data_IF_691978764947
#
_entry.id   IF_691978764947
#
_cell.length_a   1.000
_cell.length_b   1.000
_cell.length_c   1.000
_cell.angle_alpha   90.00
_cell.angle_beta   90.00
_cell.angle_gamma   90.00
#
_symmetry.space_group_name_H-M   'P 1'
#
loop_
_entity.id
_entity.type
_entity.pdbx_description
1 polymer ?
#
# COMPACT_ATOMS: atom_id res chain seq x y z
N UNK A 1 37.10 7.82 51.85
CA UNK A 1 37.44 9.32 51.73
C UNK A 1 36.52 9.95 50.61
N UNK A 2 35.53 10.66 51.66
CA UNK A 2 34.27 11.34 51.31
C UNK A 2 33.67 10.97 49.62
N UNK A 3 32.23 10.96 49.93
CA UNK A 3 31.26 11.91 50.30
C UNK A 3 29.82 11.18 50.62
N UNK A 4 29.13 11.13 51.19
CA UNK A 4 27.45 10.78 51.41
C UNK A 4 27.09 12.19 51.67
N UNK A 5 25.59 11.64 50.92
CA UNK A 5 24.62 13.35 51.55
C UNK A 5 23.84 14.04 50.80
N UNK A 6 23.04 13.39 50.00
CA UNK A 6 21.54 14.69 49.78
C UNK A 6 20.10 14.00 49.90
N UNK A 7 19.96 14.00 50.97
CA UNK A 7 18.39 14.41 51.60
C UNK A 7 17.24 13.86 50.54
N UNK A 8 16.44 12.65 51.08
CA UNK A 8 15.08 12.89 50.71
C UNK A 8 14.21 13.77 51.33
N UNK A 9 12.99 14.45 51.46
CA UNK A 9 12.32 14.87 52.14
C UNK A 9 10.72 14.50 51.02
N UNK A 10 10.11 14.62 52.15
CA UNK A 10 8.50 13.70 52.07
C UNK A 10 7.81 14.52 53.40
N UNK A 11 7.33 14.87 52.60
CA UNK A 11 5.14 15.78 53.84
C UNK A 11 4.77 16.42 52.72
N UNK A 12 3.55 16.06 52.67
CA UNK A 12 2.44 15.55 53.24
C UNK A 12 1.11 16.19 53.51
N UNK A 13 0.57 15.13 52.93
CA UNK A 13 -1.24 15.16 53.30
C UNK A 13 -2.32 16.31 53.11
N UNK A 14 -3.49 15.67 53.31
CA UNK A 14 -4.45 15.79 54.00
C UNK A 14 -5.43 16.71 52.69
N UNK A 15 -6.58 16.03 52.23
CA UNK A 15 -7.73 14.87 52.58
C UNK A 15 -9.10 15.93 51.74
N UNK A 16 -10.25 14.96 51.94
CA UNK A 16 -11.72 14.76 51.66
C UNK A 16 -11.91 15.68 50.59
N UNK A 17 -13.17 14.99 49.94
CA UNK A 17 -14.25 15.16 49.29
C UNK A 17 -15.72 15.30 50.20
N UNK A 18 -16.86 15.30 49.29
CA UNK A 18 -17.14 15.43 48.20
C UNK A 18 -18.69 16.77 48.21
N UNK A 19 -18.75 17.03 46.89
CA UNK A 19 -20.36 18.10 46.80
C UNK A 19 -21.12 17.04 45.44
N UNK A 20 -22.03 16.60 45.86
CA UNK A 20 -23.26 16.59 45.23
C UNK A 20 -24.05 17.28 44.89
N UNK A 21 -24.35 17.84 43.54
CA UNK A 21 -26.04 17.93 43.10
C UNK A 21 -26.24 17.84 41.61
N UNK A 22 -27.03 17.39 41.47
CA UNK A 22 -26.71 16.99 39.68
C UNK A 22 -27.75 18.35 39.10
N UNK A 23 -27.40 19.22 38.16
CA UNK A 23 -28.33 20.13 37.66
C UNK A 23 -29.48 19.39 36.77
N UNK A 24 -30.56 19.42 36.86
CA UNK A 24 -31.72 18.95 35.54
C UNK A 24 -31.56 19.54 34.38
N UNK A 25 -31.12 18.78 33.43
CA UNK A 25 -31.41 18.76 32.01
C UNK A 25 -32.23 18.38 31.72
N UNK A 26 -33.70 17.73 31.84
CA UNK A 26 -34.80 17.56 31.60
C UNK A 26 -35.08 19.22 30.44
N UNK A 27 -34.35 18.86 29.00
CA UNK A 27 -35.05 19.51 28.32
C UNK A 27 -35.11 18.64 26.59
N UNK A 28 -36.25 17.96 26.45
CA UNK A 28 -36.57 17.59 25.32
C UNK A 28 -35.72 16.43 24.07
N UNK A 29 -35.44 15.76 24.62
CA UNK A 29 -35.47 14.32 24.05
C UNK A 29 -36.89 14.08 23.30
N UNK A 30 -36.92 14.35 22.29
CA UNK A 30 -37.80 13.77 21.24
C UNK A 30 -38.42 12.15 21.18
N UNK A 31 -39.35 11.26 21.32
CA UNK A 31 -39.36 10.23 21.81
C UNK A 31 -38.86 9.19 20.84
N UNK A 32 -38.46 8.13 20.86
CA UNK A 32 -37.43 7.51 20.11
C UNK A 32 -37.96 6.85 18.67
N UNK A 33 -39.37 6.63 18.59
CA UNK A 33 -40.59 6.84 17.20
C UNK A 33 -40.22 8.00 16.31
N UNK A 34 -39.91 8.98 16.74
CA UNK A 34 -39.69 10.57 16.25
C UNK A 34 -38.35 9.97 15.07
N UNK A 35 -37.10 9.61 16.16
CA UNK A 35 -35.94 9.25 15.33
C UNK A 35 -35.86 8.39 14.74
N UNK A 36 -36.62 7.41 14.65
CA UNK A 36 -36.72 6.05 13.75
C UNK A 36 -37.71 6.65 12.71
N UNK A 37 -38.41 7.35 12.49
CA UNK A 37 -39.21 7.92 11.23
C UNK A 37 -38.08 9.00 10.44
N UNK A 38 -37.88 9.80 11.15
CA UNK A 38 -36.78 11.19 10.94
C UNK A 38 -35.41 10.24 9.99
N UNK A 39 -35.08 8.99 10.21
CA UNK A 39 -33.70 8.42 9.91
C UNK A 39 -34.16 7.61 8.57
N UNK A 40 -35.40 7.17 8.41
CA UNK A 40 -35.81 6.21 7.70
C UNK A 40 -36.61 6.97 6.32
N UNK A 41 -36.77 8.33 6.94
CA UNK A 41 -37.09 9.46 6.06
C UNK A 41 -35.62 9.85 4.81
N UNK A 42 -34.66 9.93 5.68
CA UNK A 42 -33.39 10.56 5.00
C UNK A 42 -32.75 9.42 4.02
N UNK A 43 -32.97 8.21 4.42
CA UNK A 43 -32.60 7.15 3.87
C UNK A 43 -33.34 7.09 2.40
N UNK A 44 -34.89 7.05 2.71
CA UNK A 44 -35.49 7.14 0.98
C UNK A 44 -35.17 8.67 0.45
N UNK A 45 -34.71 9.41 0.90
CA UNK A 45 -34.08 10.94 0.20
C UNK A 45 -33.25 10.39 0.11
N UNK A 46 -31.87 9.86 -0.14
CA UNK A 46 -30.65 9.60 -0.60
C UNK A 46 -30.95 8.91 -2.18
N UNK A 47 -32.20 7.90 -1.87
CA UNK A 47 -32.37 6.69 -2.72
C UNK A 47 -33.39 7.53 -4.15
N UNK A 48 -33.97 8.35 -3.64
CA UNK A 48 -34.66 9.07 -4.39
C UNK A 48 -33.59 10.31 -5.33
N UNK A 49 -32.31 10.52 -4.92
CA UNK A 49 -31.78 11.32 -5.37
C UNK A 49 -30.81 10.86 -6.77
N UNK A 50 -30.88 10.09 -7.30
CA UNK A 50 -30.16 9.06 -8.35
C UNK A 50 -30.99 9.18 -9.34
N UNK A 51 -32.00 9.47 -9.94
CA UNK A 51 -32.84 9.21 -11.53
C UNK A 51 -33.51 10.53 -11.69
N UNK A 52 -32.71 11.83 -12.11
CA UNK A 52 -33.33 13.04 -12.62
C UNK A 52 -32.02 13.37 -13.85
N UNK A 53 -32.84 12.79 -14.75
CA UNK A 53 -32.25 13.28 -16.35
C UNK A 53 -33.54 14.20 -16.97
N UNK A 54 -33.25 15.42 -16.82
CA UNK A 54 -34.14 16.57 -18.50
C UNK A 54 -34.59 16.45 -18.85
N UNK A 55 -35.28 17.50 -19.08
CA UNK A 55 -35.69 18.59 -19.72
C UNK A 55 -37.08 19.81 -19.26
N UNK A 56 -37.12 20.68 -17.99
CA UNK A 56 -37.74 21.84 -18.63
C UNK A 56 -37.03 22.61 -19.84
N UNK A 57 -37.95 23.75 -19.77
CA UNK A 57 -38.58 24.90 -20.08
C UNK A 57 -39.64 25.20 -19.86
N UNK A 58 -40.98 26.20 -19.54
CA UNK A 58 -40.51 27.62 -19.20
C UNK A 58 -41.63 28.54 -19.03
N UNK A 59 -42.12 29.77 -17.94
CA UNK A 59 -42.73 30.71 -18.84
C UNK A 59 -43.66 31.34 -17.53
N UNK A 60 -43.57 32.07 -16.94
CA UNK A 60 -44.06 33.18 -16.26
C UNK A 60 -45.43 33.04 -15.83
N UNK A 61 -45.56 33.50 -14.07
CA UNK A 61 -46.24 34.59 -13.56
C UNK A 61 -46.67 35.77 -14.34
N UNK A 62 -48.29 36.34 -14.17
CA UNK A 62 -48.26 36.80 -12.61
C UNK A 62 -49.55 36.61 -11.76
N UNK A 63 -49.89 37.30 -10.87
CA UNK A 63 -50.78 37.36 -10.06
C UNK A 63 -52.27 37.43 -9.78
N UNK A 64 -53.01 37.73 -9.40
CA UNK A 64 -54.55 38.23 -8.50
C UNK A 64 -55.11 37.25 -8.13
N UNK A 65 -55.59 37.93 -6.64
CA UNK A 65 -56.96 38.28 -6.03
C UNK A 65 -57.90 39.10 -6.59
N UNK A 66 -58.86 38.93 -7.03
CA UNK A 66 -59.83 38.87 -5.20
C UNK A 66 -60.83 38.31 -4.86
N UNK A 67 -61.42 38.02 -4.04
CA UNK A 67 -63.08 37.74 -3.61
C UNK A 67 -63.61 38.91 -4.29
N UNK A 68 -65.35 38.51 -4.07
CA UNK A 68 -66.29 38.94 -3.56
C UNK A 68 -67.20 40.05 -4.65
N UNK A 69 -68.49 38.91 -5.02
CA UNK A 69 -69.97 39.85 -4.70
C UNK A 69 -70.35 40.84 -4.87
N UNK A 70 -71.21 41.36 -6.19
CA UNK A 70 -72.72 41.41 -6.21
C UNK A 70 -73.87 42.23 -7.31
N UNK A 71 -74.76 41.68 -6.90
CA UNK A 71 -75.65 41.87 -7.47
C UNK A 71 -76.08 43.68 -7.90
N UNK A 72 -77.23 44.25 -8.80
CA UNK A 72 -78.16 44.46 -9.18
C UNK A 72 -78.55 45.00 -10.40
N UNK A 73 -79.31 44.29 -11.54
CA UNK A 73 -80.26 45.37 -11.94
C UNK A 73 -80.06 46.12 -13.12
N UNK A 74 -80.01 46.06 -14.62
CA UNK A 74 -81.05 47.05 -15.23
C UNK A 74 -82.00 46.72 -16.23
N UNK A 75 -83.21 46.83 -16.30
CA UNK A 75 -84.10 46.78 -17.60
C UNK A 75 -83.80 47.77 -19.05
N UNK A 76 -83.82 47.03 -19.79
CA UNK A 76 -85.05 47.08 -21.10
C UNK A 76 -84.49 47.56 -21.95
N UNK A 77 -85.24 47.66 -23.48
CA UNK A 77 -85.32 48.04 -24.63
C UNK A 77 -84.34 48.43 -25.32
N UNK A 78 -84.11 48.43 -26.29
CA UNK A 78 -84.57 48.14 -27.68
C UNK A 78 -84.17 48.31 -28.96
N UNK A 79 -84.42 47.23 -29.54
CA UNK A 79 -84.60 47.43 -31.42
C UNK A 79 -83.05 46.60 -32.25
N UNK A 80 -83.81 45.35 -32.61
CA UNK A 80 -84.36 45.47 -33.84
C UNK A 80 -82.87 45.41 -35.05
N UNK A 81 -82.77 44.37 -35.69
CA UNK A 81 -82.12 43.97 -36.79
C UNK A 81 -80.47 43.95 -36.51
N UNK A 82 -80.45 42.00 -35.72
CA UNK A 82 -79.01 41.28 -35.86
C UNK A 82 -79.72 39.63 -35.61
N UNK A 83 -80.88 39.22 -35.90
CA UNK A 83 -81.17 38.17 -35.82
C UNK A 83 -80.52 37.42 -37.43
N UNK A 84 -79.05 37.25 -37.11
CA UNK A 84 -78.19 35.83 -38.03
C UNK A 84 -77.04 35.54 -36.73
N UNK A 85 -77.10 36.37 -36.32
CA UNK A 85 -75.92 36.26 -35.09
C UNK A 85 -76.06 36.09 -33.65
N UNK A 86 -76.79 36.33 -33.35
CA UNK A 86 -77.28 35.79 -31.56
C UNK A 86 -77.78 34.19 -31.44
N UNK A 87 -77.54 33.63 -32.59
CA UNK A 87 -78.11 32.29 -33.22
C UNK A 87 -76.70 31.57 -33.07
N UNK A 88 -75.75 31.90 -33.36
CA UNK A 88 -74.30 31.39 -33.39
C UNK A 88 -73.73 32.00 -31.99
N UNK A 89 -73.86 33.08 -31.34
CA UNK A 89 -72.94 33.80 -30.04
C UNK A 89 -73.38 32.61 -29.18
N UNK A 90 -74.84 32.06 -28.79
CA UNK A 90 -75.01 31.03 -28.05
C UNK A 90 -74.04 29.71 -27.76
N UNK A 91 -74.09 29.17 -29.17
CA UNK A 91 -73.75 27.60 -29.36
C UNK A 91 -72.21 27.84 -29.15
N UNK A 92 -71.31 29.23 -29.33
CA UNK A 92 -70.26 28.80 -28.52
C UNK A 92 -69.32 28.91 -27.56
N UNK A 93 -70.85 29.63 -26.84
CA UNK A 93 -70.32 29.33 -25.44
C UNK A 93 -70.97 28.54 -24.55
N UNK A 94 -72.45 28.15 -24.95
CA UNK A 94 -72.62 26.91 -24.80
C UNK A 94 -71.57 25.22 -24.87
N UNK A 95 -70.89 25.36 -26.11
CA UNK A 95 -69.86 24.41 -26.51
C UNK A 95 -68.19 24.84 -25.29
N UNK A 96 -68.23 25.91 -24.88
CA UNK A 96 -66.62 25.75 -24.05
C UNK A 96 -67.21 25.82 -22.67
N UNK A 97 -68.60 26.06 -22.48
CA UNK A 97 -68.95 25.81 -20.99
C UNK A 97 -69.11 24.27 -21.00
N UNK A 98 -69.69 23.56 -21.82
CA UNK A 98 -69.95 21.90 -21.51
C UNK A 98 -68.61 21.41 -21.92
N UNK A 99 -67.32 21.89 -22.48
CA UNK A 99 -66.41 21.80 -21.78
C UNK A 99 -65.28 21.68 -20.84
N UNK A 100 -65.36 22.84 -20.07
CA UNK A 100 -64.98 23.52 -18.77
C UNK A 100 -65.99 22.39 -17.86
N UNK A 101 -67.48 22.73 -17.98
CA UNK A 101 -68.11 21.13 -16.75
C UNK A 101 -67.73 19.50 -17.09
N UNK A 102 -66.91 19.60 -18.54
CA UNK A 102 -66.65 18.18 -18.17
C UNK A 102 -65.00 18.03 -17.99
N UNK A 103 -64.54 18.77 -18.07
CA UNK A 103 -62.95 18.69 -17.30
C UNK A 103 -63.25 19.18 -15.93
N UNK A 104 -64.19 19.72 -15.35
CA UNK A 104 -64.48 20.01 -13.94
C UNK A 104 -64.93 18.55 -13.41
N UNK A 105 -65.86 17.86 -13.69
CA UNK A 105 -66.38 16.83 -13.13
C UNK A 105 -65.17 15.59 -13.76
N UNK A 106 -65.10 15.58 -14.51
CA UNK A 106 -63.55 14.45 -15.01
C UNK A 106 -62.23 14.75 -13.39
N UNK A 107 -62.01 16.19 -13.59
CA UNK A 107 -61.19 16.79 -12.15
C UNK A 107 -61.46 15.70 -11.05
N UNK A 108 -62.84 16.25 -10.89
CA UNK A 108 -63.47 16.34 -9.13
C UNK A 108 -63.28 14.67 -9.12
N UNK A 109 -63.78 13.85 -10.33
CA UNK A 109 -63.93 12.34 -10.33
C UNK A 109 -62.89 11.79 -9.76
N UNK A 110 -61.16 12.23 -10.89
CA UNK A 110 -60.28 11.62 -10.54
C UNK A 110 -59.36 12.42 -9.10
N UNK A 111 -59.64 13.51 -8.66
CA UNK A 111 -59.40 14.13 -7.28
C UNK A 111 -59.64 12.97 -6.04
N UNK A 112 -61.58 13.13 -6.49
CA UNK A 112 -61.91 12.00 -5.29
C UNK A 112 -61.76 10.50 -5.52
N UNK A 113 -61.33 9.99 -6.61
CA UNK A 113 -60.62 8.46 -6.87
C UNK A 113 -59.32 8.77 -6.07
N UNK A 114 -58.57 9.70 -6.22
CA UNK A 114 -56.98 9.81 -5.49
C UNK A 114 -57.31 9.69 -3.88
N UNK A 115 -58.31 10.80 -3.35
CA UNK A 115 -58.22 11.07 -1.73
C UNK A 115 -59.05 9.35 -1.27
N UNK A 116 -59.54 8.66 -2.22
CA UNK A 116 -60.25 7.26 -1.78
C UNK A 116 -59.02 6.48 -1.68
N UNK A 117 -58.22 6.67 -2.70
CA UNK A 117 -57.10 5.60 -2.78
C UNK A 117 -56.21 6.01 -1.50
N UNK A 118 -56.06 7.05 -0.66
CA UNK A 118 -55.20 7.72 -0.06
C UNK A 118 -55.81 7.12 1.59
N UNK A 119 -57.48 7.23 1.33
CA UNK A 119 -58.08 6.72 2.42
C UNK A 119 -57.48 4.78 2.33
N UNK A 120 -57.96 4.17 1.65
CA UNK A 120 -57.88 2.58 1.56
C UNK A 120 -56.11 2.81 2.00
N UNK A 121 -55.35 3.16 1.52
CA UNK A 121 -53.86 2.88 2.49
C UNK A 121 -53.72 3.10 3.40
N UNK A 122 -54.30 3.91 3.63
CA UNK A 122 -54.44 4.71 5.34
C UNK A 122 -54.93 3.22 6.44
N UNK A 123 -56.00 2.80 5.62
CA UNK A 123 -57.18 1.59 6.69
C UNK A 123 -56.12 0.50 6.42
N UNK A 124 -55.61 0.18 5.16
CA UNK A 124 -54.65 -1.21 5.20
C UNK A 124 -53.12 -0.85 6.32
N UNK A 125 -52.47 0.78 6.41
CA UNK A 125 -51.71 0.67 7.48
C UNK A 125 -51.85 0.87 8.51
N UNK A 126 -52.62 1.07 8.72
CA UNK A 126 -53.55 0.87 10.15
C UNK A 126 -53.81 -0.24 10.74
N UNK A 127 -54.42 -1.05 9.73
CA UNK A 127 -55.17 -2.08 10.07
C UNK A 127 -53.60 -3.40 10.42
N UNK A 128 -52.87 -2.98 9.51
CA UNK A 128 -51.26 -3.90 9.71
C UNK A 128 -50.57 -3.17 11.26
N UNK A 129 -50.38 -2.09 11.64
CA UNK A 129 -50.40 -1.47 12.62
C UNK A 129 -51.27 -2.23 13.61
N UNK A 130 -52.95 -2.24 13.54
CA UNK A 130 -53.65 -2.69 14.74
C UNK A 130 -53.01 -4.50 15.37
N UNK A 131 -52.78 -4.67 14.16
CA UNK A 131 -52.47 -6.56 14.14
C UNK A 131 -51.41 -6.80 14.53
N UNK A 132 -50.30 -5.88 14.18
CA UNK A 132 -49.03 -5.81 14.64
C UNK A 132 -49.19 -5.61 16.31
N UNK A 133 -49.67 -4.44 16.81
CA UNK A 133 -49.80 -4.35 18.24
C UNK A 133 -50.37 -5.32 18.93
N UNK A 134 -51.16 -5.83 18.65
CA UNK A 134 -52.19 -7.19 18.92
C UNK A 134 -51.52 -8.44 19.22
N UNK A 135 -50.68 -8.67 18.21
CA UNK A 135 -49.72 -9.65 18.59
C UNK A 135 -48.49 -9.90 19.41
N UNK A 136 -48.21 -8.71 18.96
CA UNK A 136 -46.73 -8.17 20.61
C UNK A 136 -47.57 -8.33 21.82
N UNK A 137 -48.71 -7.30 22.02
CA UNK A 137 -49.30 -7.66 23.11
C UNK A 137 -49.83 -8.87 23.27
N UNK A 138 -50.25 -9.88 23.08
CA UNK A 138 -50.27 -11.42 23.00
C UNK A 138 -49.18 -11.92 23.18
N UNK A 139 -48.19 -11.94 22.78
CA UNK A 139 -46.87 -12.59 23.10
C UNK A 139 -46.04 -11.51 23.64
N UNK A 140 -46.37 -10.44 24.58
CA UNK A 140 -45.54 -9.66 25.41
C UNK A 140 -44.55 -10.70 26.44
N UNK A 141 -45.15 -12.05 27.32
CA UNK A 141 -44.14 -12.51 27.77
C UNK A 141 -43.28 -12.94 27.48
N UNK A 142 -43.44 -13.87 26.40
CA UNK A 142 -42.78 -14.67 25.44
C UNK A 142 -41.62 -13.89 24.90
N UNK A 143 -42.07 -12.15 24.61
CA UNK A 143 -41.05 -11.67 23.47
C UNK A 143 -39.91 -11.06 24.78
N UNK A 144 -40.25 -11.10 26.13
CA UNK A 144 -39.56 -10.33 27.18
C UNK A 144 -38.52 -11.73 27.23
N UNK A 145 -39.16 -12.92 27.33
CA UNK A 145 -38.13 -13.93 27.83
C UNK A 145 -37.24 -14.17 27.06
N UNK A 146 -37.63 -14.68 25.93
CA UNK A 146 -37.15 -14.65 24.91
C UNK A 146 -35.67 -13.79 24.43
N UNK A 147 -36.17 -12.45 24.34
CA UNK A 147 -34.96 -11.31 24.00
C UNK A 147 -33.93 -10.83 24.77
N UNK A 148 -34.64 -10.84 26.34
CA UNK A 148 -33.88 -11.00 27.48
C UNK A 148 -32.75 -12.45 27.50
N UNK A 149 -33.20 -12.81 27.42
CA UNK A 149 -32.38 -14.63 27.13
C UNK A 149 -31.85 -14.07 26.15
N UNK A 150 -31.89 -13.82 24.76
CA UNK A 150 -30.88 -13.81 23.25
C UNK A 150 -29.75 -12.42 23.93
N UNK A 151 -30.12 -11.34 24.44
CA UNK A 151 -29.59 -10.04 24.86
C UNK A 151 -28.29 -10.29 25.82
N UNK A 152 -28.76 -11.36 26.90
CA UNK A 152 -27.83 -11.60 27.77
C UNK A 152 -26.59 -12.30 27.28
N UNK A 153 -26.92 -13.63 26.09
CA UNK A 153 -26.06 -14.47 25.56
C UNK A 153 -25.62 -13.62 25.03
N UNK A 154 -25.95 -12.63 24.26
CA UNK A 154 -25.31 -12.01 23.22
C UNK A 154 -24.00 -10.88 23.72
N UNK A 155 -24.45 -10.68 25.39
CA UNK A 155 -23.18 -9.80 26.11
C UNK A 155 -22.56 -10.56 26.31
N UNK A 156 -23.22 -11.79 26.48
CA UNK A 156 -21.95 -13.03 27.15
C UNK A 156 -21.08 -12.85 26.38
N UNK A 157 -21.25 -13.46 25.06
CA UNK A 157 -20.60 -13.58 24.06
C UNK A 157 -19.45 -12.29 23.58
N UNK A 158 -20.17 -11.60 23.52
CA UNK A 158 -19.12 -10.06 23.87
C UNK A 158 -18.05 -9.85 24.72
N UNK A 159 -18.52 -10.17 26.04
CA UNK A 159 -17.50 -10.37 26.83
C UNK A 159 -16.17 -11.28 27.17
N UNK A 160 -16.33 -12.25 26.49
CA UNK A 160 -15.96 -13.54 26.25
C UNK A 160 -14.81 -12.99 24.61
N UNK A 161 -15.15 -12.67 24.21
CA UNK A 161 -14.65 -12.30 22.32
C UNK A 161 -13.39 -11.03 22.98
N UNK A 162 -14.08 -9.96 23.90
CA UNK A 162 -13.38 -8.88 24.39
C UNK A 162 -12.02 -9.73 25.36
N UNK A 163 -12.84 -10.68 26.21
CA UNK A 163 -11.46 -11.24 27.26
C UNK A 163 -10.41 -12.17 26.37
N UNK A 164 -10.72 -12.96 25.18
CA UNK A 164 -10.12 -13.54 24.10
C UNK A 164 -8.91 -12.32 23.27
N UNK A 165 -9.58 -11.21 22.65
CA UNK A 165 -8.89 -10.18 22.26
C UNK A 165 -7.89 -9.50 23.09
N UNK A 166 -8.01 -9.21 24.68
CA UNK A 166 -7.08 -8.69 25.38
C UNK A 166 -5.97 -9.79 25.55
N UNK A 167 -6.28 -11.05 25.75
CA UNK A 167 -5.22 -12.46 25.80
C UNK A 167 -3.91 -12.11 24.36
N UNK A 168 -4.96 -11.94 23.13
CA UNK A 168 -4.53 -12.15 21.79
C UNK A 168 -3.43 -11.05 21.83
N UNK A 169 -3.25 -10.11 22.80
CA UNK A 169 -3.00 -8.45 22.67
C UNK A 169 -1.66 -8.39 23.54
N UNK A 170 -2.19 -9.16 24.97
CA UNK A 170 -1.43 -9.02 25.46
C UNK A 170 0.17 -10.42 25.39
N UNK A 171 -0.43 -11.40 24.56
CA UNK A 171 0.48 -12.26 24.17
C UNK A 171 0.96 -11.65 22.52
N UNK A 172 0.77 -10.91 21.90
CA UNK A 172 1.76 -10.31 20.88
C UNK A 172 2.23 -9.36 21.44
N UNK A 173 2.21 -8.40 22.60
CA UNK A 173 3.10 -7.90 23.11
C UNK A 173 4.21 -8.31 23.71
N UNK A 174 4.28 -9.64 24.33
CA UNK A 174 5.03 -10.25 24.44
C UNK A 174 5.78 -11.09 23.33
N UNK A 175 5.56 -11.29 22.13
CA UNK A 175 6.41 -11.64 21.48
C UNK A 175 7.03 -10.37 20.80
N UNK A 176 6.45 -8.70 20.80
CA UNK A 176 7.63 -8.08 20.58
C UNK A 176 8.43 -7.57 21.29
N UNK A 177 7.96 -7.63 22.73
CA UNK A 177 9.41 -8.27 23.66
C UNK A 177 10.16 -8.90 23.34
N UNK A 178 9.76 -10.26 23.36
CA UNK A 178 10.72 -11.49 22.70
C UNK A 178 11.90 -11.42 21.09
N UNK A 179 10.89 -10.67 20.43
CA UNK A 179 11.75 -10.10 19.33
C UNK A 179 12.74 -9.26 19.32
N UNK A 180 12.78 -8.16 20.36
CA UNK A 180 13.48 -7.18 20.29
C UNK A 180 14.50 -7.70 21.57
N UNK A 181 14.41 -8.44 22.13
CA UNK A 181 15.98 -9.06 23.31
C UNK A 181 16.33 -10.01 22.13
N UNK A 182 15.89 -10.94 21.24
CA UNK A 182 16.53 -11.70 20.79
C UNK A 182 17.31 -10.69 19.25
N UNK A 183 16.39 -9.81 19.12
CA UNK A 183 17.28 -8.49 17.78
C UNK A 183 18.20 -8.17 18.98
N UNK A 184 18.63 -7.99 19.80
CA UNK A 184 19.39 -6.96 20.22
C UNK A 184 20.73 -7.89 20.68
N UNK A 185 19.99 -9.37 21.30
CA UNK A 185 21.35 -10.57 20.68
C UNK A 185 21.84 -11.17 20.14
N UNK A 186 20.97 -10.64 18.53
CA UNK A 186 21.23 -11.19 17.49
C UNK A 186 22.55 -10.39 16.93
N UNK A 187 22.17 -9.21 17.03
CA UNK A 187 23.21 -7.84 16.96
C UNK A 187 24.21 -7.64 17.66
N UNK A 188 24.50 -8.38 18.84
CA UNK A 188 25.69 -8.33 19.76
C UNK A 188 26.54 -9.61 18.93
N UNK A 189 25.96 -10.25 18.79
CA UNK A 189 26.90 -11.66 18.25
C UNK A 189 27.33 -11.39 17.11
N UNK A 190 26.48 -11.08 16.08
CA UNK A 190 26.90 -10.25 14.32
C UNK A 190 28.11 -9.31 15.13
N UNK A 191 27.86 -8.66 16.02
CA UNK A 191 29.61 -7.58 15.76
C UNK A 191 30.66 -8.63 16.08
N UNK A 192 30.73 -8.89 17.15
CA UNK A 192 31.42 -10.19 17.70
C UNK A 192 31.99 -10.86 16.74
N UNK A 193 31.01 -11.66 15.59
CA UNK A 193 31.30 -12.25 14.80
C UNK A 193 31.96 -11.53 13.51
N UNK A 194 31.49 -9.98 13.51
CA UNK A 194 32.35 -9.27 12.37
C UNK A 194 33.69 -9.08 12.84
N UNK A 195 33.70 -8.61 14.24
CA UNK A 195 35.13 -8.17 14.34
C UNK A 195 36.34 -9.54 14.39
N UNK A 196 35.62 -10.60 14.49
CA UNK A 196 36.21 -12.09 14.67
C UNK A 196 37.14 -11.93 12.91
N UNK A 197 36.02 -12.11 12.33
CA UNK A 197 35.89 -11.77 10.47
C UNK A 197 37.02 -10.83 9.94
N UNK A 198 36.98 -9.87 10.30
CA UNK A 198 37.66 -8.75 10.28
C UNK A 198 39.05 -8.81 10.91
N UNK A 199 39.37 -9.51 12.25
CA UNK A 199 40.66 -10.05 12.45
C UNK A 199 41.29 -11.19 11.70
N UNK A 200 40.05 -12.28 11.13
CA UNK A 200 41.08 -13.24 10.69
C UNK A 200 41.18 -12.87 9.44
N UNK A 201 40.73 -11.91 8.11
CA UNK A 201 41.30 -11.29 6.84
C UNK A 201 41.92 -10.53 7.32
N UNK A 202 42.39 -10.09 8.24
CA UNK A 202 43.56 -9.14 8.36
C UNK A 202 44.56 -9.97 8.54
N UNK A 203 44.50 -11.04 9.31
CA UNK A 203 45.86 -11.80 9.69
C UNK A 203 46.41 -12.53 8.05
N UNK A 204 45.14 -13.74 7.60
CA UNK A 204 45.32 -13.88 6.05
C UNK A 204 45.88 -12.85 5.33
N UNK A 205 45.53 -11.44 5.35
CA UNK A 205 46.68 -10.86 4.48
C UNK A 205 48.05 -10.11 4.75
N UNK A 206 48.22 -10.59 6.47
CA UNK A 206 49.17 -10.41 6.65
C UNK A 206 50.41 -11.95 6.18
N UNK A 207 49.61 -12.96 6.50
CA UNK A 207 50.14 -14.00 6.21
C UNK A 207 50.63 -14.21 4.30
N UNK A 208 49.80 -13.44 3.61
CA UNK A 208 50.08 -13.72 2.25
C UNK A 208 51.02 -12.97 1.80
N UNK A 209 51.80 -11.72 2.24
CA UNK A 209 52.12 -10.45 2.30
C UNK A 209 53.33 -10.91 3.14
N UNK A 210 53.67 -11.60 3.97
CA UNK A 210 55.07 -12.55 4.24
C UNK A 210 55.52 -13.35 3.48
N UNK A 211 54.33 -14.40 2.63
CA UNK A 211 55.09 -15.24 1.63
C UNK A 211 55.09 -14.88 0.39
N UNK A 212 54.74 -13.58 0.25
CA UNK A 212 55.54 -13.04 -1.35
C UNK A 212 56.64 -12.27 -0.39
N UNK A 213 57.07 -11.68 0.53
CA UNK A 213 58.43 -11.48 0.97
C UNK A 213 59.45 -12.36 0.59
N UNK A 214 58.76 -13.78 1.32
CA UNK A 214 60.02 -14.58 1.08
C UNK A 214 60.17 -15.10 -0.23
N UNK A 215 59.00 -15.24 -0.84
CA UNK A 215 59.31 -15.33 -2.42
C UNK A 215 60.23 -14.94 -3.26
N UNK A 216 60.01 -13.55 -2.73
CA UNK A 216 60.42 -12.41 -3.75
C UNK A 216 62.25 -12.50 -2.86
N UNK A 217 62.32 -12.87 -2.02
CA UNK A 217 63.78 -13.16 -1.36
C UNK A 217 64.92 -14.55 -2.15
N UNK A 218 63.64 -15.24 -2.03
CA UNK A 218 64.17 -16.55 -3.07
C UNK A 218 64.51 -16.21 -4.61
N UNK A 219 63.66 -15.58 -5.18
CA UNK A 219 63.88 -15.40 -6.80
C UNK A 219 65.18 -14.03 -6.47
N UNK A 220 65.18 -13.28 -5.87
CA UNK A 220 66.17 -12.69 -5.66
C UNK A 220 67.90 -13.61 -5.74
N UNK A 221 68.08 -14.38 -4.87
CA UNK A 221 68.95 -15.13 -4.63
C UNK A 221 69.06 -15.72 -5.58
N UNK A 222 68.38 -16.88 -6.49
CA UNK A 222 68.43 -17.26 -7.82
C UNK A 222 69.06 -16.36 -8.59
N UNK A 223 68.40 -14.97 -8.59
CA UNK A 223 68.83 -14.25 -9.72
C UNK A 223 70.20 -13.36 -9.33
N UNK A 224 70.67 -13.60 -7.67
CA UNK A 224 72.16 -13.11 -7.70
C UNK A 224 73.12 -14.43 -8.37
N UNK A 225 72.92 -15.63 -8.54
CA UNK A 225 73.56 -17.03 -8.37
C UNK A 225 73.78 -16.90 -9.81
N UNK A 226 72.74 -16.71 -10.69
CA UNK A 226 73.12 -16.86 -12.24
C UNK A 226 73.96 -15.32 -12.75
N UNK A 227 73.49 -14.35 -12.02
CA UNK A 227 74.57 -13.00 -12.17
C UNK A 227 76.19 -13.28 -12.04
N UNK A 228 76.20 -13.71 -10.77
CA UNK A 228 77.50 -14.51 -10.47
C UNK A 228 78.08 -15.34 -11.33
N UNK A 229 77.57 -16.64 -11.71
CA UNK A 229 77.87 -17.77 -12.86
C UNK A 229 78.13 -17.13 -14.41
N UNK A 230 77.31 -16.00 -14.69
CA UNK A 230 77.38 -15.14 -15.64
C UNK A 230 79.49 -14.21 -15.65
N UNK A 231 79.32 -13.75 -13.98
CA UNK A 231 80.41 -13.03 -14.11
C UNK A 231 81.71 -13.79 -13.77
N UNK A 232 81.65 -15.14 -13.29
CA UNK A 232 82.83 -16.14 -13.34
C UNK A 232 83.17 -16.34 -14.51
N UNK A 233 82.19 -16.61 -15.76
CA UNK A 233 82.61 -17.11 -16.78
C UNK A 233 83.32 -16.11 -17.83
N UNK A 234 82.75 -14.25 -17.21
CA UNK A 234 83.48 -13.26 -17.87
C UNK A 234 85.05 -13.58 -17.29
N UNK A 235 85.21 -13.59 -16.05
CA UNK A 235 86.35 -13.39 -15.75
C UNK A 235 87.01 -14.96 -15.81
N UNK A 236 86.96 -15.99 -16.42
CA UNK A 236 87.84 -17.03 -16.88
C UNK A 236 87.93 -16.61 -17.55
N UNK A 237 87.24 -16.77 -19.04
CA UNK A 237 87.28 -16.03 -19.93
C UNK A 237 88.75 -14.95 -20.26
N UNK A 238 88.20 -13.56 -19.61
CA UNK A 238 89.34 -12.59 -19.20
C UNK A 238 90.60 -12.79 -19.13
N UNK A 239 90.93 -13.72 -17.82
CA UNK A 239 91.78 -14.70 -17.50
C UNK A 239 92.68 -15.49 -18.51
N UNK A 240 92.11 -16.14 -18.93
CA UNK A 240 92.17 -16.92 -20.05
C UNK A 240 93.25 -16.61 -21.27
N UNK A 241 92.42 -14.83 -21.79
CA UNK A 241 92.88 -13.89 -22.89
C UNK A 241 94.29 -13.48 -22.38
N UNK A 242 94.58 -13.10 -21.03
CA UNK A 242 95.71 -12.47 -20.66
C UNK A 242 96.68 -13.33 -20.81
N UNK A 243 96.49 -14.87 -20.22
CA UNK A 243 97.36 -15.44 -20.66
C UNK A 243 98.03 -15.55 -21.85
N UNK A 244 96.69 -15.79 -22.82
CA UNK A 244 96.95 -15.81 -24.32
C UNK A 244 97.79 -14.56 -24.60
N UNK A 245 97.58 -13.57 -24.26
CA UNK A 245 98.15 -12.72 -24.70
C UNK A 245 99.58 -12.30 -24.39
N UNK A 246 99.65 -12.24 -22.97
CA UNK A 246 101.23 -12.07 -22.12
C UNK A 246 102.08 -13.33 -22.82
N UNK A 247 101.43 -14.78 -23.30
CA UNK A 247 102.46 -15.61 -23.83
C UNK A 247 102.46 -15.57 -25.47
N UNK A 248 101.95 -14.69 -26.08
CA UNK A 248 101.92 -13.80 -27.55
C UNK A 248 102.71 -12.88 -27.91
N UNK A 249 102.88 -12.32 -26.18
CA UNK A 249 104.40 -10.80 -26.39
C UNK A 249 105.58 -11.33 -26.06
N UNK A 250 105.31 -12.55 -24.91
CA UNK A 250 106.99 -13.41 -24.58
C UNK A 250 107.75 -13.85 -26.10
N UNK A 251 106.50 -14.88 -26.69
CA UNK A 251 107.00 -15.41 -27.51
C UNK A 251 107.65 -14.65 -28.83
N UNK A 252 106.77 -13.43 -29.16
CA UNK A 252 107.51 -12.14 -30.13
C UNK A 252 108.41 -11.75 -29.74
N UNK A 253 108.84 -11.60 -28.87
CA UNK A 253 110.18 -11.12 -28.18
C UNK A 253 111.13 -11.85 -28.33
N UNK A 254 111.05 -13.01 -27.97
CA UNK A 254 112.02 -14.02 -28.11
C UNK A 254 112.02 -14.39 -29.59
N UNK A 255 111.07 -14.24 -30.67
CA UNK A 255 110.98 -14.42 -31.87
C UNK A 255 112.38 -12.98 -32.59
N UNK A 256 111.88 -11.97 -32.26
CA UNK A 256 113.48 -10.93 -31.89
C UNK A 256 114.47 -10.54 -31.67
N UNK A 257 114.25 -11.30 -29.88
CA UNK A 257 115.47 -12.03 -29.80
C UNK A 257 116.45 -12.35 -30.98
N UNK A 258 115.98 -14.01 -31.41
CA UNK A 258 116.46 -14.44 -31.77
C UNK A 258 117.09 -14.38 -33.03
N UNK A 259 116.16 -13.17 -33.80
CA UNK A 259 116.64 -12.71 -35.17
C UNK A 259 117.96 -11.54 -35.08
N UNK A 260 117.67 -11.10 -33.60
CA UNK A 260 119.12 -10.21 -33.49
C UNK A 260 120.17 -10.74 -33.29
N UNK A 261 120.43 -11.88 -32.37
CA UNK A 261 121.34 -13.64 -33.43
C UNK A 261 121.82 -13.75 -33.95
N UNK A 262 121.21 -13.94 -34.86
CA UNK A 262 121.41 -14.21 -36.48
C UNK A 262 121.87 -12.87 -37.03
N UNK A 263 121.75 -12.12 -36.84
CA UNK A 263 122.28 -10.58 -37.99
C UNK A 263 122.95 -9.81 -36.73
N UNK A 264 124.04 -9.80 -36.32
CA UNK A 264 124.33 -9.06 -35.27
C UNK A 264 124.68 -7.74 -35.78
N UNK A 265 124.48 -6.65 -35.53
CA UNK A 265 124.76 -5.25 -36.29
C UNK A 265 126.58 -5.11 -36.33
N UNK A 266 126.62 -4.37 -37.57
CA UNK A 266 128.07 -2.95 -37.35
C UNK A 266 128.44 -2.70 -36.44
N UNK A 267 127.36 -1.44 -35.36
CA UNK A 267 127.63 -1.34 -34.34
C UNK A 267 127.44 -2.03 -33.30
N UNK A 268 128.65 -2.16 -32.33
CA UNK A 268 129.19 -3.34 -31.25
C UNK A 268 128.26 -2.28 -30.20
N UNK A 269 128.18 -0.97 -30.13
CA UNK A 269 127.89 -0.73 -28.97
C UNK A 269 126.32 -0.86 -29.34
N UNK A 270 125.92 -0.67 -29.73
CA UNK A 270 124.28 -0.62 -30.43
C UNK A 270 123.33 -1.88 -30.55
N UNK A 271 124.45 -3.09 -30.72
CA UNK A 271 123.80 -4.44 -30.53
C UNK A 271 123.40 -5.19 -29.04
N UNK A 272 125.20 -4.72 -28.52
CA UNK A 272 124.89 -5.09 -26.69
C UNK A 272 124.22 -4.57 -26.04
N UNK A 273 123.54 -2.72 -26.39
CA UNK A 273 122.29 -2.60 -25.50
C UNK A 273 121.08 -3.22 -25.89
N UNK A 274 120.73 -2.98 -26.92
CA UNK A 274 119.16 -3.93 -27.58
C UNK A 274 119.25 -4.96 -27.16
N UNK A 275 120.67 -6.11 -27.13
CA UNK A 275 120.36 -6.89 -26.42
C UNK A 275 119.72 -7.39 -24.89
N UNK A 276 120.98 -6.46 -24.53
CA UNK A 276 120.59 -6.62 -22.99
C UNK A 276 119.02 -5.82 -22.43
N UNK A 277 118.50 -5.20 -23.48
CA UNK A 277 116.80 -4.84 -23.26
C UNK A 277 116.46 -5.58 -23.65
N UNK A 278 116.34 -6.54 -24.82
CA UNK A 278 115.40 -7.18 -25.10
C UNK A 278 115.59 -8.46 -24.09
N UNK A 279 116.68 -8.77 -23.48
CA UNK A 279 116.72 -9.95 -22.29
C UNK A 279 115.91 -9.38 -21.07
N UNK A 280 116.04 -7.85 -20.72
CA UNK A 280 115.29 -7.84 -19.50
C UNK A 280 113.45 -7.20 -19.91
N UNK A 281 113.47 -7.33 -21.61
CA UNK A 281 111.85 -7.20 -21.70
C UNK A 281 111.05 -8.68 -22.06
N UNK A 282 112.39 -9.32 -22.07
CA UNK A 282 111.69 -11.02 -21.94
C UNK A 282 111.97 -11.64 -20.58
N UNK A 283 112.48 -11.22 -19.80
CA UNK A 283 112.41 -11.66 -18.07
C UNK A 283 111.33 -11.05 -17.60
N UNK A 284 110.99 -9.70 -18.04
CA UNK A 284 109.73 -9.27 -17.28
C UNK A 284 108.49 -9.55 -18.02
N UNK A 285 108.44 -9.65 -19.53
CA UNK A 285 107.38 -10.86 -20.36
C UNK A 285 107.10 -12.02 -20.17
N UNK A 286 108.24 -12.82 -19.41
CA UNK A 286 108.36 -14.26 -18.56
C UNK A 286 107.70 -13.87 -17.26
N UNK A 287 107.81 -12.88 -16.17
CA UNK A 287 107.02 -13.15 -15.03
C UNK A 287 105.62 -12.48 -15.44
N UNK A 288 105.40 -11.47 -16.36
CA UNK A 288 104.12 -11.05 -16.34
C UNK A 288 103.45 -12.40 -17.28
N UNK A 289 103.60 -13.22 -17.55
CA UNK A 289 103.18 -14.67 -18.13
C UNK A 289 102.82 -15.21 -16.59
N UNK A 290 104.09 -15.31 -16.11
CA UNK A 290 103.52 -16.65 -15.00
C UNK A 290 102.94 -15.75 -13.66
N UNK A 291 102.94 -14.59 -13.32
CA UNK A 291 102.03 -13.95 -12.69
C UNK A 291 100.55 -14.19 -13.23
N UNK A 292 100.05 -13.55 -14.74
CA UNK A 292 98.71 -14.29 -15.39
C UNK A 292 98.32 -15.88 -15.35
N UNK A 293 99.05 -16.29 -15.21
CA UNK A 293 99.26 -17.87 -14.96
C UNK A 293 98.81 -18.47 -13.43
N UNK A 294 99.93 -18.06 -12.44
CA UNK A 294 99.48 -17.66 -11.14
C UNK A 294 97.73 -17.33 -10.79
N UNK A 295 97.48 -16.26 -11.46
CA UNK A 295 96.09 -15.55 -10.89
C UNK A 295 95.09 -15.81 -11.20
N UNK A 296 95.24 -17.04 -12.55
CA UNK A 296 93.81 -17.85 -13.27
C UNK A 296 92.91 -18.72 -12.06
N UNK A 297 93.95 -19.44 -11.53
CA UNK A 297 93.48 -20.34 -10.11
C UNK A 297 93.44 -19.33 -9.25
N UNK A 298 93.64 -18.18 -8.82
CA UNK A 298 93.03 -17.09 -7.91
C UNK A 298 91.70 -16.88 -8.10
N UNK A 299 91.23 -16.38 -9.13
CA UNK A 299 90.39 -15.78 -9.92
C UNK A 299 89.28 -16.67 -9.62
N UNK A 300 89.54 -18.06 -10.19
CA UNK A 300 88.24 -19.34 -9.75
C UNK A 300 87.97 -19.58 -8.61
N UNK A 301 88.87 -19.19 -7.68
CA UNK A 301 88.58 -20.00 -6.82
C UNK A 301 87.68 -19.03 -5.71
N UNK A 302 88.32 -17.42 -6.12
CA UNK A 302 87.53 -16.43 -5.55
C UNK A 302 85.98 -16.66 -6.16
N UNK A 303 85.56 -16.48 -7.42
CA UNK A 303 84.23 -16.52 -8.19
C UNK A 303 83.54 -18.07 -7.78
N UNK A 304 84.31 -18.79 -7.41
CA UNK A 304 84.00 -20.15 -6.85
C UNK A 304 83.24 -20.08 -5.39
N UNK A 305 83.81 -19.42 -4.54
CA UNK A 305 83.62 -19.54 -3.18
C UNK A 305 82.30 -18.26 -3.22
N UNK A 306 82.11 -17.13 -4.10
CA UNK A 306 80.85 -16.24 -4.20
C UNK A 306 79.71 -16.96 -4.81
N UNK A 307 79.90 -18.21 -5.73
CA UNK A 307 78.82 -18.97 -6.06
C UNK A 307 78.37 -19.58 -5.07
N UNK A 308 79.10 -20.52 -4.09
CA UNK A 308 79.10 -21.37 -2.81
C UNK A 308 78.33 -20.50 -1.77
N UNK A 309 78.84 -19.43 -1.69
CA UNK A 309 78.14 -17.93 -0.51
C UNK A 309 76.78 -18.36 -1.49
N UNK A 310 76.28 -17.31 -2.62
CA UNK A 310 75.11 -17.42 -3.28
C UNK A 310 74.12 -18.68 -3.07
N UNK A 311 74.81 -20.01 -3.32
CA UNK A 311 73.81 -21.15 -3.17
C UNK A 311 73.26 -21.61 -1.96
N UNK A 312 74.08 -21.20 -0.87
CA UNK A 312 73.87 -21.09 0.87
C UNK A 312 72.63 -20.24 0.92
N UNK A 313 73.11 -18.54 0.16
CA UNK A 313 71.40 -17.61 0.05
C UNK A 313 70.63 -18.61 -0.20
N UNK A 314 70.78 -19.23 -1.35
CA UNK A 314 69.11 -19.69 -1.92
C UNK A 314 68.60 -20.92 -0.73
N UNK A 315 69.56 -21.84 -0.25
CA UNK A 315 69.19 -22.51 0.76
C UNK A 315 68.39 -22.13 2.01
N UNK A 316 69.09 -20.96 2.72
CA UNK A 316 68.59 -20.23 3.24
C UNK A 316 67.14 -19.71 3.45
N UNK A 317 67.55 -18.75 2.03
CA UNK A 317 65.86 -18.35 1.67
C UNK A 317 64.89 -19.39 1.66
N UNK A 318 64.82 -20.39 1.30
CA UNK A 318 63.82 -21.45 0.73
C UNK A 318 63.58 -22.53 1.90
N UNK A 319 64.57 -22.36 3.18
CA UNK A 319 64.00 -23.00 4.43
C UNK A 319 62.49 -22.81 5.17
N UNK A 320 62.27 -21.47 4.64
CA UNK A 320 61.12 -20.90 5.60
C UNK A 320 60.24 -20.57 5.20
N UNK A 321 59.81 -21.18 3.85
CA UNK A 321 58.60 -20.97 2.84
C UNK A 321 58.26 -22.28 3.23
N UNK A 322 58.09 -23.61 3.06
CA UNK A 322 56.83 -24.46 3.46
C UNK A 322 56.35 -24.22 4.97
N UNK A 323 57.10 -24.10 5.72
CA UNK A 323 56.66 -23.61 7.14
C UNK A 323 55.60 -22.19 6.71
N UNK A 324 56.15 -21.47 6.10
CA UNK A 324 54.92 -20.43 5.83
C UNK A 324 53.81 -20.39 4.95
N UNK A 325 54.46 -21.44 3.98
CA UNK A 325 52.83 -21.89 3.47
C UNK A 325 51.57 -22.96 4.45
N UNK A 326 52.45 -23.70 4.71
CA UNK A 326 51.35 -24.32 5.73
C UNK A 326 50.64 -23.08 6.82
N UNK A 327 51.00 -22.19 7.43
CA UNK A 327 51.12 -21.76 8.43
C UNK A 327 49.90 -20.48 7.43
N UNK A 328 49.85 -19.93 6.68
CA UNK A 328 48.93 -19.51 5.54
C UNK A 328 48.07 -19.93 4.91
N UNK A 329 47.92 -21.38 5.04
CA UNK A 329 46.66 -22.43 4.65
C UNK A 329 46.07 -22.55 5.88
N UNK A 330 46.43 -22.44 6.91
CA UNK A 330 45.95 -22.34 8.28
C UNK A 330 45.02 -21.02 8.74
N UNK A 331 45.31 -20.44 8.20
CA UNK A 331 45.03 -18.57 8.73
C UNK A 331 44.23 -18.51 7.28
N UNK A 332 44.43 -18.90 6.30
CA UNK A 332 43.03 -19.07 5.19
C UNK A 332 42.15 -20.11 5.61
N UNK A 333 42.25 -21.27 6.02
CA UNK A 333 41.08 -21.78 6.26
C UNK A 333 40.62 -21.36 7.78
N UNK A 334 41.20 -20.48 8.79
CA UNK A 334 40.48 -20.16 9.89
C UNK A 334 39.48 -18.79 9.20
N UNK A 335 39.74 -17.95 7.80
CA UNK A 335 39.62 -16.69 7.74
C UNK A 335 38.34 -17.17 6.60
N UNK A 336 38.25 -18.61 6.28
CA UNK A 336 36.65 -18.87 5.64
C UNK A 336 36.16 -19.31 6.63
N UNK A 337 36.67 -20.32 7.75
CA UNK A 337 35.22 -20.66 8.97
C UNK A 337 34.80 -19.27 9.48
N UNK A 338 35.50 -17.99 9.65
CA UNK A 338 35.20 -17.12 9.97
C UNK A 338 33.96 -16.00 9.25
N UNK A 339 34.05 -16.41 7.63
CA UNK A 339 33.38 -15.77 6.96
C UNK A 339 31.92 -16.61 7.19
N UNK A 340 31.81 -17.79 7.09
CA UNK A 340 31.24 -19.06 7.24
C UNK A 340 30.14 -18.48 8.08
N UNK A 341 31.10 -18.53 9.67
CA UNK A 341 30.23 -18.45 11.12
C UNK A 341 29.27 -17.35 10.77
N UNK A 342 30.15 -16.04 10.40
CA UNK A 342 29.26 -14.82 10.09
C UNK A 342 28.16 -14.95 9.23
N UNK A 343 28.20 -15.58 8.19
CA UNK A 343 26.85 -15.99 7.56
C UNK A 343 26.27 -16.42 7.71
N UNK A 344 26.13 -17.26 8.25
CA UNK A 344 25.74 -18.28 8.86
C UNK A 344 24.78 -17.99 10.38
N UNK A 345 25.02 -17.19 10.82
CA UNK A 345 24.75 -16.15 12.09
C UNK A 345 23.69 -15.86 11.59
N UNK A 346 24.02 -14.81 10.67
CA UNK A 346 23.18 -13.13 10.23
C UNK A 346 21.59 -14.15 9.64
N UNK A 347 21.96 -15.22 8.56
CA UNK A 347 20.97 -15.72 7.87
C UNK A 347 19.76 -16.97 9.19
N UNK A 348 20.51 -17.53 10.34
CA UNK A 348 20.00 -17.76 11.13
C UNK A 348 19.12 -16.72 11.90
N UNK A 349 19.55 -15.71 12.20
CA UNK A 349 19.08 -14.62 13.01
C UNK A 349 17.69 -14.26 12.19
N UNK A 350 18.02 -14.15 11.07
CA UNK A 350 17.08 -13.57 9.76
C UNK A 350 15.49 -14.36 9.86
N UNK A 351 15.62 -15.77 10.19
CA UNK A 351 15.45 -16.75 9.59
C UNK A 351 14.17 -16.25 11.18
N UNK A 352 14.73 -16.78 12.32
CA UNK A 352 14.20 -16.14 13.93
C UNK A 352 13.37 -15.00 13.83
N UNK A 353 13.93 -14.03 13.28
CA UNK A 353 12.99 -12.87 13.58
C UNK A 353 11.75 -12.82 12.75
N UNK A 354 12.01 -13.45 11.45
CA UNK A 354 10.76 -13.49 10.65
C UNK A 354 9.78 -14.51 11.15
N UNK A 355 10.21 -15.52 11.95
CA UNK A 355 9.37 -16.46 12.29
C UNK A 355 8.57 -15.77 13.45
N UNK A 356 9.16 -15.03 14.39
CA UNK A 356 8.43 -14.19 15.48
C UNK A 356 7.57 -12.93 14.70
N UNK A 357 8.25 -12.48 13.88
CA UNK A 357 6.85 -11.31 13.34
C UNK A 357 5.80 -11.77 12.54
N UNK A 358 6.24 -13.38 11.58
CA UNK A 358 4.81 -13.86 11.81
C UNK A 358 3.77 -14.21 12.81
N UNK A 359 4.65 -14.68 13.85
CA UNK A 359 3.45 -14.83 15.27
C UNK A 359 2.91 -13.77 15.45
N UNK A 360 3.39 -12.59 15.37
CA UNK A 360 2.83 -11.34 15.75
C UNK A 360 1.45 -11.08 15.12
N UNK A 361 1.96 -10.87 13.68
CA UNK A 361 0.75 -10.85 12.76
C UNK A 361 -0.38 -11.54 12.81
N UNK A 362 -0.32 -13.25 13.41
CA UNK A 362 -1.24 -14.09 13.43
C UNK A 362 -2.11 -13.62 14.72
N UNK A 363 -1.32 -13.23 15.55
CA UNK A 363 -1.82 -12.71 17.25
C UNK A 363 -2.47 -11.62 16.83
N UNK A 364 -2.26 -10.70 16.17
CA UNK A 364 -2.42 -9.30 15.56
C UNK A 364 -3.49 -9.52 14.91
N UNK A 365 -3.67 -10.23 14.32
CA UNK A 365 -4.87 -10.91 13.07
C UNK A 365 -6.42 -11.39 14.23
N UNK A 366 -5.49 -11.90 14.79
CA UNK A 366 -6.63 -13.14 15.51
C UNK A 366 -7.52 -12.12 16.54
N UNK A 367 -6.71 -10.94 17.10
CA UNK A 367 -7.20 -10.16 18.06
C UNK A 367 -8.12 -8.96 17.40
N UNK A 368 -8.03 -8.83 16.07
CA UNK A 368 -9.10 -8.09 14.92
C UNK A 368 -10.65 -8.96 14.75
N UNK A 369 -10.01 -10.04 14.66
CA UNK A 369 -11.12 -10.84 14.44
C UNK A 369 -11.96 -11.39 15.88
N UNK A 370 -11.64 -11.04 16.53
CA UNK A 370 -12.47 -11.10 18.07
C UNK A 370 -12.81 -9.81 18.42
N UNK A 371 -12.68 -8.61 17.78
CA UNK A 371 -12.92 -7.04 17.81
C UNK A 371 -14.17 -7.19 16.80
N UNK A 372 -14.24 -7.90 15.89
CA UNK A 372 -15.47 -7.81 14.85
C UNK A 372 -16.58 -9.10 15.44
N UNK A 373 -16.16 -9.94 15.63
CA UNK A 373 -17.08 -10.72 16.78
C UNK A 373 -17.59 -9.99 17.76
N UNK A 374 -17.21 -9.21 18.58
CA UNK A 374 -17.78 -8.59 19.97
C UNK A 374 -18.65 -7.65 19.10
N UNK A 375 -18.18 -6.68 18.37
CA UNK A 375 -19.49 -5.70 17.48
C UNK A 375 -20.87 -6.44 16.84
N UNK A 376 -20.68 -7.32 15.93
CA UNK A 376 -21.61 -8.47 15.78
C UNK A 376 -22.63 -8.82 16.93
N UNK A 377 -21.89 -9.48 18.21
CA UNK A 377 -22.48 -9.76 19.47
C UNK A 377 -23.60 -8.86 20.05
N UNK A 378 -22.61 -6.97 20.00
CA UNK A 378 -23.21 -6.22 20.44
C UNK A 378 -24.22 -5.50 20.14
N UNK A 379 -24.07 -5.68 18.50
CA UNK A 379 -25.31 -5.31 17.27
C UNK A 379 -26.08 -6.26 17.70
N UNK A 380 -26.24 -7.62 18.34
CA UNK A 380 -27.32 -8.48 17.87
C UNK A 380 -28.15 -8.49 19.69
N UNK A 381 -27.33 -7.92 20.81
CA UNK A 381 -27.66 -7.26 22.02
C UNK A 381 -28.72 -5.90 21.52
N UNK A 382 -28.44 -5.00 20.66
CA UNK A 382 -29.14 -3.81 20.51
C UNK A 382 -30.43 -4.35 19.75
N UNK A 383 -30.36 -5.23 19.18
CA UNK A 383 -31.41 -5.72 18.42
C UNK A 383 -32.33 -6.37 19.49
N UNK A 384 -31.80 -7.34 19.85
CA UNK A 384 -32.90 -7.82 21.15
C UNK A 384 -33.39 -6.90 22.36
N UNK A 385 -32.53 -5.61 22.42
CA UNK A 385 -33.18 -3.98 23.05
C UNK A 385 -34.44 -3.72 22.54
N UNK A 386 -34.15 -3.63 21.70
CA UNK A 386 -35.02 -2.70 20.37
C UNK A 386 -36.26 -3.75 20.54
N UNK A 387 -36.75 -4.90 20.31
CA UNK A 387 -37.76 -5.77 20.80
C UNK A 387 -37.99 -5.90 21.57
N UNK A 388 -37.40 -5.69 22.64
CA UNK A 388 -37.93 -5.41 24.17
C UNK A 388 -39.02 -4.14 24.49
N UNK A 389 -37.69 -3.19 23.97
CA UNK A 389 -38.30 -1.30 23.91
C UNK A 389 -39.71 -1.31 23.71
N UNK A 390 -39.68 -1.80 22.05
CA UNK A 390 -41.00 -2.32 21.26
C UNK A 390 -42.29 -3.04 22.12
N UNK A 391 -42.05 -4.04 22.69
CA UNK A 391 -43.41 -4.84 23.39
C UNK A 391 -43.44 -4.00 24.38
N UNK A 392 -42.53 -3.28 25.55
CA UNK A 392 -42.99 -2.75 26.93
C UNK A 392 -43.88 -1.43 26.18
N UNK A 393 -43.38 -0.17 25.22
CA UNK A 393 -43.95 0.45 24.86
C UNK A 393 -45.44 0.08 24.30
N UNK A 394 -45.57 -1.08 23.52
CA UNK A 394 -46.85 -1.42 23.31
C UNK A 394 -47.75 -2.24 24.51
N UNK A 395 -46.83 -2.80 25.07
CA UNK A 395 -47.71 -3.07 26.42
C UNK A 395 -47.96 -2.15 27.61
N UNK A 396 -47.25 -1.00 27.60
CA UNK A 396 -47.47 0.17 28.19
C UNK A 396 -48.45 1.19 28.04
N UNK A 397 -48.95 0.94 26.44
CA UNK A 397 -49.90 2.01 26.43
C UNK A 397 -51.24 1.41 25.00
N UNK A 398 -52.20 0.54 25.91
CA UNK A 398 -53.27 -0.21 24.96
C UNK A 398 -54.25 0.44 25.12
N UNK A 399 -53.82 2.06 25.08
CA UNK A 399 -55.00 3.24 24.55
C UNK A 399 -54.90 3.44 23.02
N UNK A 400 -53.31 3.45 22.72
CA UNK A 400 -52.98 3.87 21.31
C UNK A 400 -53.71 2.70 20.55
N UNK A 401 -53.43 1.52 20.83
CA UNK A 401 -54.10 0.59 20.14
C UNK A 401 -55.70 0.60 20.08
N UNK A 402 -56.58 1.16 21.42
CA UNK A 402 -57.64 1.61 20.73
C UNK A 402 -57.99 2.55 20.13
N UNK A 403 -57.16 4.00 20.10
CA UNK A 403 -57.25 4.50 19.20
C UNK A 403 -57.16 4.36 17.79
N UNK A 404 -56.03 3.60 17.72
CA UNK A 404 -56.47 2.78 16.05
C UNK A 404 -57.15 1.70 15.86
N UNK A 405 -58.32 1.19 16.49
CA UNK A 405 -58.98 0.56 16.62
C UNK A 405 -60.29 1.58 16.19
N UNK A 406 -60.43 2.44 16.97
CA UNK A 406 -61.62 3.54 16.99
C UNK A 406 -61.60 4.53 15.41
N UNK A 407 -60.51 4.58 15.09
CA UNK A 407 -59.94 5.50 13.60
C UNK A 407 -60.10 4.72 12.86
N UNK A 408 -59.71 3.08 12.93
CA UNK A 408 -60.20 2.07 11.53
C UNK A 408 -61.53 2.19 11.64
N UNK A 409 -62.67 2.05 12.29
CA UNK A 409 -64.00 2.29 12.32
C UNK A 409 -64.38 3.62 11.93
N UNK A 410 -64.00 4.80 12.07
CA UNK A 410 -64.42 6.14 11.84
C UNK A 410 -63.27 6.09 9.90
N UNK A 411 -62.44 5.25 9.97
CA UNK A 411 -61.96 5.67 8.07
C UNK A 411 -62.53 4.20 7.47
N UNK A 412 -62.90 3.35 7.89
CA UNK A 412 -64.00 2.52 7.37
C UNK A 412 -65.48 2.90 6.97
N UNK A 413 -66.04 3.81 8.14
CA UNK A 413 -67.00 4.59 7.56
C UNK A 413 -67.42 5.51 6.64
N UNK A 414 -66.14 6.16 6.26
CA UNK A 414 -65.61 7.67 5.60
C UNK A 414 -65.36 6.38 4.60
N UNK A 415 -64.85 5.61 4.70
CA UNK A 415 -64.57 5.17 2.67
C UNK A 415 -65.87 4.38 2.06
N UNK A 416 -66.60 4.02 2.99
CA UNK A 416 -68.26 3.68 2.61
C UNK A 416 -68.97 5.22 1.63
N UNK A 417 -68.59 6.35 2.93
CA UNK A 417 -69.10 7.77 2.20
C UNK A 417 -68.58 8.06 0.80
N UNK A 418 -67.10 8.02 0.98
CA UNK A 418 -66.66 8.30 -0.14
C UNK A 418 -66.59 7.29 -1.73
N UNK A 419 -66.94 6.08 -1.57
CA UNK A 419 -66.63 5.02 -2.60
C UNK A 419 -68.13 5.74 -3.08
N UNK A 420 -69.13 5.86 -2.73
CA UNK A 420 -70.30 6.32 -2.90
C UNK A 420 -70.24 7.73 -3.82
N UNK A 421 -69.82 8.95 -2.63
CA UNK A 421 -69.40 9.87 -3.82
C UNK A 421 -68.70 9.52 -4.70
N UNK A 422 -67.76 9.23 -4.71
CA UNK A 422 -67.09 8.73 -6.08
C UNK A 422 -67.90 8.21 -7.32
N UNK A 423 -68.65 7.57 -6.61
CA UNK A 423 -69.33 6.34 -7.98
C UNK A 423 -70.64 7.65 -7.82
N UNK A 424 -71.18 8.70 -7.41
CA UNK A 424 -71.55 9.97 -7.49
C UNK A 424 -71.33 10.73 -8.77
N UNK A 425 -70.00 11.20 -8.30
CA UNK A 425 -69.23 11.91 -9.57
C UNK A 425 -69.33 10.98 -11.18
N UNK A 426 -68.27 9.83 -10.76
CA UNK A 426 -68.22 8.89 -11.69
C UNK A 426 -69.95 8.92 -12.71
N UNK A 427 -71.23 8.92 -12.17
CA UNK A 427 -72.52 8.49 -13.13
C UNK A 427 -72.88 10.12 -13.26
N UNK A 428 -72.19 11.40 -12.34
CA UNK A 428 -72.59 12.72 -13.11
C UNK A 428 -71.23 12.55 -14.33
N UNK A 429 -70.45 12.51 -14.49
CA UNK A 429 -69.36 12.45 -15.31
C UNK A 429 -69.87 11.83 -16.49
N UNK A 430 -70.80 10.75 -16.12
CA UNK A 430 -70.97 9.80 -17.38
C UNK A 430 -72.65 10.65 -17.88
N UNK A 431 -73.03 11.21 -17.02
CA UNK A 431 -74.27 11.87 -17.71
C UNK A 431 -74.28 13.44 -18.22
N UNK A 432 -72.87 13.62 -18.15
CA UNK A 432 -72.33 14.43 -18.49
C UNK A 432 -71.55 14.80 -19.87
N UNK A 433 -71.13 13.42 -19.82
CA UNK A 433 -70.50 12.57 -20.95
C UNK A 433 -71.85 12.59 -22.16
N UNK A 434 -72.89 11.86 -21.51
CA UNK A 434 -74.02 11.67 -22.53
C UNK A 434 -74.92 12.85 -22.97
N UNK A 435 -75.14 13.72 -22.30
CA UNK A 435 -76.14 15.34 -22.44
C UNK A 435 -75.21 15.99 -23.31
N UNK A 436 -73.48 16.04 -23.44
CA UNK A 436 -72.45 15.95 -24.46
C UNK A 436 -72.47 15.45 -25.95
N UNK A 437 -72.72 14.23 -25.82
CA UNK A 437 -72.86 13.66 -26.66
C UNK A 437 -74.44 13.51 -27.80
N UNK A 438 -75.91 13.77 -26.92
CA UNK A 438 -76.63 14.45 -27.85
C UNK A 438 -76.86 15.69 -28.87
N UNK A 439 -76.09 16.28 -28.28
CA UNK A 439 -75.58 17.99 -29.40
C UNK A 439 -74.68 17.30 -30.12
N UNK A 440 -73.73 16.42 -30.13
CA UNK A 440 -72.71 16.42 -30.82
C UNK A 440 -73.38 15.72 -31.74
N UNK A 441 -73.69 14.67 -31.21
CA UNK A 441 -74.52 13.48 -32.33
C UNK A 441 -75.57 14.13 -33.21
N UNK A 442 -76.61 15.24 -32.94
CA UNK A 442 -77.44 16.10 -33.61
C UNK A 442 -76.57 17.18 -34.80
N UNK A 443 -75.14 18.03 -33.91
CA UNK A 443 -74.17 18.19 -34.86
C UNK A 443 -73.52 17.53 -35.76
N UNK A 444 -73.16 16.37 -35.92
CA UNK A 444 -72.32 15.48 -36.76
C UNK A 444 -73.80 14.77 -37.87
N UNK A 445 -74.95 14.60 -37.15
CA UNK A 445 -75.89 14.64 -38.33
C UNK A 445 -76.35 16.21 -39.03
N UNK A 446 -76.55 17.02 -38.25
CA UNK A 446 -76.74 18.36 -38.98
C UNK A 446 -75.51 18.72 -40.24
N UNK A 447 -74.32 18.09 -39.76
CA UNK A 447 -73.07 18.98 -40.53
C UNK A 447 -73.31 17.37 -41.81
N UNK A 448 -73.53 16.07 -41.41
CA UNK A 448 -73.41 15.73 -42.46
C UNK A 448 -74.63 15.27 -43.31
N UNK A 449 -76.06 16.41 -42.92
CA UNK A 449 -76.86 16.62 -43.76
C UNK A 449 -76.22 17.83 -44.51
N UNK A 450 -76.12 19.02 -44.23
CA UNK A 450 -75.24 19.73 -44.42
C UNK A 450 -74.51 19.25 -45.93
N UNK A 451 -73.25 18.59 -45.10
CA UNK A 451 -72.60 17.68 -46.85
C UNK A 451 -73.28 17.20 -47.38
N UNK A 452 -74.04 16.75 -47.18
CA UNK A 452 -74.80 15.33 -47.81
C UNK A 452 -75.66 16.59 -48.71
N UNK A 453 -76.24 17.84 -48.21
CA UNK A 453 -76.80 18.77 -49.02
C UNK A 453 -75.96 19.61 -50.00
N UNK A 454 -74.94 19.65 -49.56
CA UNK A 454 -73.49 20.29 -50.61
C UNK A 454 -73.27 18.93 -51.64
N UNK A 455 -72.97 17.37 -51.25
CA UNK A 455 -72.90 16.63 -52.19
C UNK A 455 -74.16 16.51 -52.98
N UNK A 456 -75.12 16.74 -52.83
CA UNK A 456 -76.38 17.07 -54.18
C UNK A 456 -76.19 17.99 -54.74
N UNK A 457 -76.33 19.40 -53.81
CA UNK A 457 -75.58 20.48 -54.84
C UNK A 457 -74.26 19.84 -56.16
N UNK A 458 -73.45 19.62 -55.35
CA UNK A 458 -72.17 18.78 -56.31
C UNK A 458 -73.35 18.34 -57.44
N UNK A 459 -73.39 17.65 -57.32
CA UNK A 459 -73.62 15.87 -58.00
C UNK A 459 -74.54 17.02 -59.07
N UNK A 460 -75.95 17.46 -58.57
CA UNK A 460 -76.59 18.32 -59.48
C UNK A 460 -75.35 19.69 -60.58
N UNK A 461 -75.12 20.24 -59.97
CA UNK A 461 -73.89 20.53 -60.43
C UNK A 461 -72.81 19.89 -61.70
N UNK A 462 -72.92 18.83 -61.09
CA UNK A 462 -71.94 17.88 -61.98
C UNK A 462 -73.16 16.86 -62.95
N UNK A 463 -74.21 16.89 -63.03
CA UNK A 463 -75.55 16.59 -63.75
C UNK A 463 -75.98 17.67 -64.96
N UNK A 464 -75.42 18.92 -64.92
CA UNK A 464 -75.60 19.91 -65.54
C UNK A 464 -74.91 20.47 -66.23
#
# INVERSE_FOLDING_TARGET
MNEEDQTRDFDGTHIDRPEDAPADEQAGKLPSFLEHHARKRADIESDAMDSVGTDTPSGCVPTGEPSQTAEESDRGDENAISNAAANIGSFFSDGIASVKAMSAARRAHAEAREELNKLENTIDDRERELEHRRDVAHRYADILEEQSSRKAAAEQAAREAETRREDMTARADELKRELKQMSDEDATTEKRLKTALDAAADKERSARESGRRLQNRLDDAKSDLERLEEERRASLLAAEQAISSAQAHLDALNAEYADLQRNPSANSAGYSVRSRELELEISDAAAALRDARENLPVIDRETQREIDEALRAIDDAQKPIPVAKASFEEVAAAADRAREAHAAAREDAEKRQKELRGRIADETKAAKEQDREREMKMNEAADAQALIDEAEDIHAHPEVTEAIHRALEADRAELEDRREEVNALAAEEHSIREKTRAPRLRFITVIAAALLVIALLLAWMLLT
#
